data_IF_057050861565
#
_entry.id   IF_057050861565
#
_cell.length_a   1.000
_cell.length_b   1.000
_cell.length_c   1.000
_cell.angle_alpha   90.00
_cell.angle_beta   90.00
_cell.angle_gamma   90.00
#
_symmetry.space_group_name_H-M   'P 1'
#
loop_
_entity.id
_entity.type
_entity.pdbx_description
1 polymer ?
#
# COMPACT_ATOMS: atom_id res chain seq x y z
N UNK A 1 -14.23 -13.20 11.35
CA UNK A 1 -12.76 -12.81 10.83
C UNK A 1 -12.07 -13.28 9.24
N UNK A 2 -12.19 -12.66 8.58
CA UNK A 2 -11.48 -12.32 6.99
C UNK A 2 -12.36 -13.16 6.23
N UNK A 3 -13.60 -12.78 6.45
CA UNK A 3 -14.73 -12.71 5.31
C UNK A 3 -14.64 -11.61 4.46
N UNK A 4 -14.84 -12.29 3.10
CA UNK A 4 -15.25 -11.23 2.15
C UNK A 4 -15.73 -9.76 2.56
N UNK A 5 -17.20 -9.31 3.68
CA UNK A 5 -17.47 -8.29 3.97
C UNK A 5 -16.85 -7.37 5.06
N UNK A 6 -15.78 -8.61 5.30
CA UNK A 6 -14.80 -7.70 6.80
C UNK A 6 -14.04 -7.46 6.03
N UNK A 7 -13.24 -7.57 4.96
CA UNK A 7 -12.01 -7.29 4.11
C UNK A 7 -11.88 -6.37 3.52
N UNK A 8 -13.92 -5.87 2.92
CA UNK A 8 -14.04 -4.77 2.53
C UNK A 8 -14.45 -4.02 3.17
N UNK A 9 -15.29 -4.23 4.27
CA UNK A 9 -14.61 -2.78 5.37
C UNK A 9 -13.40 -2.89 5.89
N UNK A 10 -12.82 -3.53 6.50
CA UNK A 10 -11.39 -3.18 6.32
C UNK A 10 -10.39 -2.01 5.52
N UNK A 11 -10.84 -2.29 4.06
CA UNK A 11 -9.91 -1.32 3.10
C UNK A 11 -10.72 -0.36 2.95
N UNK A 12 -11.98 -0.31 3.06
CA UNK A 12 -12.71 0.46 3.12
C UNK A 12 -12.67 2.20 4.36
N UNK A 13 -12.32 1.33 5.67
CA UNK A 13 -11.68 2.16 6.43
C UNK A 13 -10.64 2.69 6.18
N UNK A 14 -9.50 1.81 5.77
CA UNK A 14 -8.20 2.05 5.60
C UNK A 14 -8.01 3.30 4.37
N UNK A 15 -8.77 3.26 3.27
CA UNK A 15 -9.47 4.66 2.57
C UNK A 15 -9.22 5.61 2.79
N UNK A 16 -10.83 5.59 4.07
CA UNK A 16 -11.01 6.91 4.83
C UNK A 16 -10.22 7.36 5.80
N UNK A 17 -8.94 6.52 6.52
CA UNK A 17 -8.11 7.00 7.29
C UNK A 17 -6.93 7.92 6.62
N UNK A 18 -6.72 7.81 5.43
CA UNK A 18 -5.71 8.27 4.77
C UNK A 18 -5.98 10.00 4.76
N UNK A 19 -4.88 11.01 4.99
CA UNK A 19 -4.96 11.90 4.99
C UNK A 19 -3.65 12.52 4.01
N UNK A 20 -4.48 13.44 3.10
CA UNK A 20 -3.32 13.96 2.30
C UNK A 20 -2.66 15.21 2.53
N UNK A 21 -1.15 15.01 3.58
CA UNK A 21 -0.82 16.39 3.71
C UNK A 21 -0.30 17.58 2.58
N UNK A 22 -0.41 16.91 1.52
CA UNK A 22 0.54 17.83 0.20
C UNK A 22 0.68 17.56 -1.05
N UNK A 23 0.01 18.35 -1.89
CA UNK A 23 -0.16 17.71 -3.27
C UNK A 23 0.30 18.69 -4.14
N UNK A 24 1.31 19.30 -5.30
CA UNK A 24 1.63 20.36 -5.36
C UNK A 24 1.17 19.76 -7.31
N UNK A 25 0.42 19.31 -7.27
CA UNK A 25 -0.50 18.85 -8.81
C UNK A 25 0.26 17.24 -8.93
N UNK A 26 0.98 16.21 -7.82
CA UNK A 26 1.30 15.07 -8.10
C UNK A 26 0.42 14.26 -8.38
N UNK A 27 -0.52 14.40 -7.74
CA UNK A 27 -1.35 13.13 -7.29
C UNK A 27 -2.82 13.51 -8.31
N UNK A 28 -3.77 12.70 -8.62
CA UNK A 28 -3.50 11.30 -8.57
C UNK A 28 -2.69 10.98 -9.44
N UNK A 29 -2.03 9.98 -9.43
CA UNK A 29 -0.86 9.65 -10.74
C UNK A 29 -1.69 9.36 -12.31
N UNK A 30 -0.83 9.75 -12.85
CA UNK A 30 -1.71 9.28 -14.21
C UNK A 30 -1.71 8.01 -15.07
N UNK A 31 -2.19 7.82 -15.51
CA UNK A 31 -2.65 6.12 -16.27
C UNK A 31 -1.02 6.38 -17.27
N UNK A 32 -0.57 4.65 -17.46
CA UNK A 32 0.46 4.74 -17.77
C UNK A 32 1.94 5.17 -17.05
N UNK A 33 2.00 5.47 -15.69
CA UNK A 33 2.76 6.22 -15.13
C UNK A 33 3.53 4.70 -14.80
N UNK A 34 5.53 5.30 -15.24
CA UNK A 34 6.03 4.62 -14.33
C UNK A 34 6.67 4.85 -13.31
N UNK A 35 6.49 4.10 -12.14
CA UNK A 35 6.53 4.22 -10.75
C UNK A 35 8.11 3.23 -9.97
N UNK A 36 8.58 3.86 -9.61
CA UNK A 36 10.34 3.10 -8.49
C UNK A 36 9.56 3.82 -6.98
N UNK A 37 9.19 2.62 -6.81
CA UNK A 37 8.64 2.39 -5.34
C UNK A 37 10.10 2.32 -4.40
N UNK A 38 10.29 3.25 -3.37
CA UNK A 38 11.37 3.38 -2.64
C UNK A 38 11.40 3.27 -0.80
N UNK A 39 11.87 2.42 0.02
CA UNK A 39 11.93 2.49 0.96
C UNK A 39 11.73 0.97 1.89
N UNK A 40 12.01 0.85 3.22
CA UNK A 40 12.57 -0.12 3.93
C UNK A 40 10.37 -0.76 4.33
N UNK A 41 9.73 0.27 3.94
CA UNK A 41 8.54 -0.17 4.90
C UNK A 41 7.27 -0.75 3.70
N UNK A 42 7.81 -0.03 2.18
CA UNK A 42 7.11 -0.78 1.26
C UNK A 42 6.77 -2.35 0.66
N UNK A 43 7.69 -3.30 1.72
CA UNK A 43 7.32 -4.47 1.14
C UNK A 43 7.78 -5.05 2.72
N UNK A 44 7.21 -4.67 3.83
CA UNK A 44 7.27 -5.13 4.65
C UNK A 44 6.00 -5.22 5.55
N UNK A 45 5.38 -6.40 5.50
CA UNK A 45 4.04 -6.57 6.42
C UNK A 45 4.14 -6.55 7.63
N UNK A 46 5.41 -6.54 8.40
CA UNK A 46 5.49 -6.21 9.97
C UNK A 46 5.05 -4.85 10.06
N UNK A 47 5.29 -4.08 9.51
CA UNK A 47 5.51 -2.34 9.42
C UNK A 47 3.51 -2.04 9.47
N UNK A 48 2.87 -2.85 8.88
CA UNK A 48 1.74 -2.94 8.90
C UNK A 48 0.79 -3.12 10.17
N UNK A 49 1.11 -3.69 11.04
CA UNK A 49 0.41 -4.98 12.01
C UNK A 49 1.27 -3.72 13.72
N UNK A 50 2.08 -3.25 13.52
CA UNK A 50 2.82 -2.50 14.62
C UNK A 50 2.70 -3.32 16.27
N UNK A 51 2.17 -2.76 17.32
CA UNK A 51 2.68 -3.31 18.44
C UNK A 51 1.31 -4.22 19.18
N UNK A 52 -0.17 -3.98 18.37
CA UNK A 52 -1.03 -4.36 18.73
C UNK A 52 -1.86 -5.07 17.69
N UNK A 53 -1.71 -6.36 17.55
CA UNK A 53 -2.06 -7.17 16.10
C UNK A 53 -2.41 -8.68 16.51
N UNK A 54 -3.34 -8.74 15.65
CA UNK A 54 -3.72 -10.55 15.13
C UNK A 54 -3.30 -10.57 14.08
N UNK A 55 -2.54 -11.73 13.77
CA UNK A 55 -1.68 -12.33 12.66
C UNK A 55 -2.80 -11.84 11.94
N UNK A 56 -2.09 -11.23 10.14
CA UNK A 56 -3.50 -10.90 9.36
C UNK A 56 -3.40 -12.19 8.61
N UNK A 57 -4.64 -12.42 7.78
CA UNK A 57 -4.52 -13.87 7.43
C UNK A 57 -4.14 -13.70 5.69
N UNK A 58 -4.22 -12.39 4.98
CA UNK A 58 -4.03 -11.79 3.63
C UNK A 58 -3.38 -10.49 3.96
N UNK A 59 -2.52 -9.88 4.13
CA UNK A 59 -1.56 -8.42 4.38
C UNK A 59 -1.36 -8.16 2.82
N UNK A 60 -1.82 -7.23 2.79
CA UNK A 60 -0.96 -6.17 1.37
C UNK A 60 -0.24 -5.28 1.75
N UNK A 61 0.73 -5.70 1.09
CA UNK A 61 2.25 -4.60 1.17
C UNK A 61 1.68 -2.81 0.01
N UNK A 62 2.44 -1.91 0.89
CA UNK A 62 2.08 -0.50 -0.09
C UNK A 62 2.78 -1.04 -1.72
N UNK A 63 4.03 -1.71 -1.80
CA UNK A 63 4.66 -2.63 -2.91
C UNK A 63 3.45 -3.54 -4.02
N UNK A 64 3.15 -4.38 -3.20
CA UNK A 64 1.47 -5.07 -3.42
C UNK A 64 0.58 -4.67 -3.90
N UNK A 65 0.01 -3.33 -3.27
CA UNK A 65 -0.94 -2.65 -3.86
C UNK A 65 -0.70 -1.72 -4.79
N UNK A 66 0.41 -0.88 -4.70
CA UNK A 66 0.79 -0.08 -6.19
C UNK A 66 1.12 -1.20 -7.07
N UNK A 67 1.61 -1.97 -7.20
CA UNK A 67 1.88 -3.00 -8.65
C UNK A 67 0.74 -3.75 -8.88
N UNK A 68 -0.94 -3.91 -7.96
CA UNK A 68 -1.91 -4.46 -8.20
C UNK A 68 -2.50 -3.02 -9.40
N UNK A 69 -2.85 -1.63 -8.93
CA UNK A 69 -2.98 -0.82 -9.04
C UNK A 69 -2.26 -0.43 -10.85
N UNK A 70 -1.01 0.01 -10.93
CA UNK A 70 -0.30 0.25 -11.94
C UNK A 70 0.07 -0.42 -12.93
N UNK A 71 0.41 -1.80 -12.63
CA UNK A 71 0.77 -2.71 -13.57
C UNK A 71 2.36 -2.99 -13.14
N UNK A 72 2.52 -4.31 -12.95
CA UNK A 72 3.88 -4.89 -12.00
C UNK A 72 4.53 -4.45 -13.12
N UNK A 73 4.85 -4.91 -14.90
CA UNK A 73 5.56 -3.99 -15.90
C UNK A 73 6.32 -2.58 -15.49
N UNK A 74 5.34 -2.03 -14.73
CA UNK A 74 5.54 -0.52 -14.78
C UNK A 74 6.13 -0.08 -13.45
N UNK A 75 6.56 -1.16 -12.00
CA UNK A 75 6.84 -0.74 -10.97
C UNK A 75 8.50 -1.11 -11.06
N UNK A 76 8.82 -0.44 -10.49
CA UNK A 76 10.56 -1.22 -9.59
C UNK A 76 10.41 -0.90 -8.47
N UNK A 77 11.24 -1.75 -7.84
CA UNK A 77 11.47 -1.56 -6.71
C UNK A 77 13.04 -1.56 -5.78
N UNK A 78 13.21 -0.56 -5.00
CA UNK A 78 14.46 -0.67 -4.08
C UNK A 78 13.99 -0.22 -2.59
N UNK A 79 14.91 -1.14 -1.50
CA UNK A 79 14.90 -0.93 -0.22
C UNK A 79 15.26 0.60 0.21
N UNK A 80 16.22 1.20 -0.82
CA UNK A 80 17.00 2.27 -0.01
C UNK A 80 17.84 2.40 1.03
N UNK A 81 17.58 3.04 2.27
CA UNK A 81 17.60 3.01 3.34
C UNK A 81 17.16 2.30 4.66
N UNK A 82 17.87 1.74 5.39
CA UNK A 82 17.46 0.13 6.63
C UNK A 82 17.02 1.04 7.99
#
# INVERSE_FOLDING_TARGET
>A
VASEPHINLSADAARQSLVLLKNDGVLPLAADTKVAVIGPNADNWWTLVANYYGRPTQPVTALEGIKAKIGEENVTYAVGST
#
